data_IF_276422291410
#
_entry.id   IF_276422291410
#
_cell.length_a   1.000
_cell.length_b   1.000
_cell.length_c   1.000
_cell.angle_alpha   90.00
_cell.angle_beta   90.00
_cell.angle_gamma   90.00
#
_symmetry.space_group_name_H-M   'P 1'
#
loop_
_entity.id
_entity.type
_entity.pdbx_description
1 polymer ?
#
# COMPACT_ATOMS: atom_id res chain seq x y z
N UNK A 1 10.64 2.94 14.47
CA UNK A 1 11.15 1.51 13.46
C UNK A 1 11.80 0.53 14.33
N UNK A 2 10.92 -0.15 15.05
CA UNK A 2 11.31 -0.90 16.05
C UNK A 2 11.50 -2.71 15.83
N UNK A 3 12.61 -3.34 15.58
CA UNK A 3 12.88 -4.49 15.29
C UNK A 3 11.87 -5.26 16.58
N UNK A 4 11.60 -6.06 16.38
CA UNK A 4 10.65 -7.04 17.27
C UNK A 4 11.34 -8.35 16.71
N UNK A 5 12.40 -8.83 18.33
CA UNK A 5 12.99 -10.25 17.73
C UNK A 5 12.15 -11.07 19.03
N UNK A 6 10.98 -11.90 18.38
CA UNK A 6 9.99 -13.11 18.53
C UNK A 6 9.93 -13.63 17.31
N UNK A 7 10.64 -14.36 17.27
CA UNK A 7 10.95 -15.74 16.36
C UNK A 7 9.58 -16.50 16.39
N UNK A 8 9.34 -17.08 17.16
CA UNK A 8 7.74 -17.82 17.60
C UNK A 8 6.75 -16.77 16.91
N UNK A 9 6.51 -15.80 16.97
CA UNK A 9 5.78 -14.44 16.58
C UNK A 9 5.95 -14.60 14.96
N UNK A 10 7.18 -14.84 14.27
CA UNK A 10 7.82 -14.07 13.05
C UNK A 10 7.31 -15.61 12.75
N UNK A 11 7.83 -16.64 12.52
CA UNK A 11 7.11 -17.84 12.33
C UNK A 11 6.07 -18.20 12.35
N UNK A 12 4.96 -18.00 12.92
CA UNK A 12 3.44 -17.91 13.50
C UNK A 12 3.07 -16.84 11.96
N UNK A 13 3.20 -15.75 11.51
CA UNK A 13 3.29 -14.87 11.03
C UNK A 13 3.50 -15.11 9.13
N UNK A 14 4.42 -15.94 9.10
CA UNK A 14 5.02 -16.29 7.82
C UNK A 14 4.36 -17.69 7.25
N UNK A 15 3.72 -18.12 8.49
CA UNK A 15 2.43 -19.39 8.01
C UNK A 15 1.51 -18.85 7.91
N UNK A 16 1.00 -17.87 8.42
CA UNK A 16 -0.80 -17.41 8.65
C UNK A 16 -0.53 -16.34 6.87
N UNK A 17 0.44 -15.73 6.48
CA UNK A 17 0.43 -15.21 5.29
C UNK A 17 1.17 -15.94 4.47
N UNK A 18 1.11 -17.50 4.52
CA UNK A 18 1.77 -18.41 3.49
C UNK A 18 3.12 -18.31 2.87
N UNK A 19 4.00 -17.74 2.86
CA UNK A 19 5.47 -17.26 2.60
C UNK A 19 6.44 -18.51 2.22
N UNK A 20 5.38 -19.81 2.57
CA UNK A 20 5.88 -21.39 1.97
C UNK A 20 5.61 -21.14 0.72
N UNK A 21 4.67 -20.60 0.43
CA UNK A 21 3.66 -20.95 -1.10
C UNK A 21 4.71 -19.68 -2.01
N UNK A 22 5.79 -18.78 -1.41
CA UNK A 22 6.05 -17.76 -2.64
C UNK A 22 7.71 -18.05 -2.10
N UNK A 23 8.23 -18.94 -1.70
CA UNK A 23 9.61 -18.80 -1.53
C UNK A 23 9.91 -20.05 -1.65
N UNK A 24 10.40 -20.85 -2.29
CA UNK A 24 10.93 -22.19 -2.49
C UNK A 24 12.38 -22.61 -1.70
N UNK A 25 12.91 -21.74 -0.35
CA UNK A 25 13.69 -22.62 0.40
C UNK A 25 13.18 -22.13 1.65
N UNK A 26 13.51 -22.97 2.50
CA UNK A 26 13.76 -22.86 4.09
C UNK A 26 14.48 -22.06 4.47
N UNK A 27 14.44 -21.20 5.88
CA UNK A 27 15.45 -20.26 6.57
C UNK A 27 15.86 -19.31 6.11
N UNK A 28 15.21 -18.54 5.05
CA UNK A 28 15.77 -17.35 4.40
C UNK A 28 15.66 -16.38 5.55
N UNK A 29 16.67 -14.99 5.53
CA UNK A 29 16.56 -14.09 7.14
C UNK A 29 15.33 -13.53 6.73
N UNK A 30 14.49 -13.84 7.48
CA UNK A 30 13.40 -12.86 7.81
C UNK A 30 13.52 -11.71 8.78
N UNK A 31 13.12 -10.73 9.04
CA UNK A 31 13.07 -9.69 10.00
C UNK A 31 11.67 -9.29 10.60
N UNK A 32 11.28 -9.35 11.64
CA UNK A 32 9.67 -8.57 11.80
C UNK A 32 10.29 -7.28 12.22
N UNK A 33 9.28 -6.02 11.93
CA UNK A 33 9.66 -4.84 12.47
C UNK A 33 8.09 -4.15 12.20
N UNK A 34 7.87 -3.47 13.22
CA UNK A 34 7.32 -2.01 13.54
C UNK A 34 7.59 -0.89 13.30
N UNK A 35 6.32 -0.12 12.70
CA UNK A 35 6.76 1.25 12.37
C UNK A 35 5.55 1.90 13.04
N UNK A 36 5.53 3.60 13.51
CA UNK A 36 4.29 4.24 14.10
C UNK A 36 4.28 4.73 12.95
N UNK A 37 2.81 5.39 13.59
CA UNK A 37 2.04 6.31 12.17
C UNK A 37 3.26 7.71 12.45
N UNK A 38 3.37 7.99 11.06
CA UNK A 38 3.71 9.71 10.77
C UNK A 38 5.04 9.18 10.27
N UNK A 39 6.03 7.46 10.32
CA UNK A 39 7.20 7.53 10.20
C UNK A 39 7.31 7.39 8.46
N UNK A 40 8.18 7.44 7.88
CA UNK A 40 8.68 7.21 7.02
C UNK A 40 9.98 5.64 6.61
N UNK A 41 9.34 4.87 5.84
CA UNK A 41 9.81 3.67 5.87
C UNK A 41 10.97 3.78 4.94
N UNK A 42 11.02 4.12 3.76
CA UNK A 42 12.60 4.08 2.38
C UNK A 42 13.51 4.91 3.04
N UNK A 43 12.91 5.77 4.11
CA UNK A 43 14.40 6.42 5.03
C UNK A 43 15.36 5.62 5.77
N UNK A 44 14.93 4.83 6.21
CA UNK A 44 15.08 3.75 7.39
C UNK A 44 15.77 2.61 6.47
N UNK A 45 14.68 1.98 5.34
CA UNK A 45 15.40 1.23 4.50
C UNK A 45 15.58 1.40 3.33
N UNK A 46 16.56 0.64 2.82
CA UNK A 46 17.05 0.67 1.25
C UNK A 46 15.96 -0.32 0.78
N UNK A 47 14.84 -0.04 -0.44
CA UNK A 47 14.29 -1.11 -0.97
C UNK A 47 14.91 -1.66 -1.97
N UNK A 48 16.19 -0.85 -2.49
CA UNK A 48 17.17 -1.67 -3.60
C UNK A 48 18.04 -3.10 -3.17
N UNK A 49 18.38 -2.86 -1.39
CA UNK A 49 18.70 -4.13 -0.89
C UNK A 49 17.68 -5.00 0.60
N UNK A 50 16.48 -4.55 0.55
CA UNK A 50 15.15 -5.16 1.18
C UNK A 50 13.95 -4.99 0.42
N UNK A 51 13.28 -6.62 0.51
CA UNK A 51 11.92 -6.41 0.60
C UNK A 51 10.69 -6.35 1.93
N UNK A 52 10.00 -5.50 1.58
CA UNK A 52 8.81 -5.13 2.69
C UNK A 52 7.77 -5.59 2.44
N UNK A 53 7.17 -6.40 3.40
CA UNK A 53 5.91 -7.11 3.09
C UNK A 53 4.84 -6.24 4.49
N UNK A 54 4.39 -5.04 4.14
CA UNK A 54 3.51 -4.92 5.24
C UNK A 54 2.45 -6.00 5.14
N UNK A 55 1.78 -6.26 6.69
CA UNK A 55 1.11 -7.31 7.25
C UNK A 55 -0.29 -6.53 7.50
N UNK A 56 0.16 -5.77 8.13
CA UNK A 56 -0.96 -4.45 8.77
C UNK A 56 -1.13 -3.19 8.98
N UNK A 57 -2.13 -2.69 8.98
CA UNK A 57 -1.98 -1.31 8.99
C UNK A 57 -1.73 -0.39 7.63
N UNK A 58 -1.54 1.00 6.56
CA UNK A 58 -1.80 1.64 6.17
C UNK A 58 -0.43 2.05 5.61
N UNK A 59 0.19 2.65 4.44
CA UNK A 59 0.94 3.44 3.72
C UNK A 59 0.63 4.40 3.11
N UNK A 60 1.09 5.77 2.90
CA UNK A 60 0.79 6.69 1.57
C UNK A 60 2.05 6.73 1.10
N UNK A 61 2.47 7.05 -0.16
CA UNK A 61 3.38 6.84 -1.40
C UNK A 61 3.33 8.40 -1.92
N UNK A 62 4.43 8.95 -2.07
CA UNK A 62 4.35 10.39 -2.27
C UNK A 62 5.53 10.19 -3.16
N UNK A 63 5.17 11.09 -4.60
CA UNK A 63 6.45 11.81 -5.15
C UNK A 63 7.14 13.22 -5.25
N UNK A 64 8.00 13.19 -5.23
CA UNK A 64 8.69 14.47 -5.44
C UNK A 64 8.10 15.33 -6.76
N UNK A 65 7.97 16.49 -6.89
CA UNK A 65 7.67 17.34 -7.71
C UNK A 65 8.87 18.46 -8.45
N UNK A 66 9.46 18.55 -9.61
CA UNK A 66 10.57 19.31 -9.98
C UNK A 66 10.87 20.67 -8.97
N UNK A 67 9.47 21.02 -8.10
CA UNK A 67 9.53 21.99 -7.37
C UNK A 67 9.63 21.68 -5.84
N UNK A 68 10.35 20.16 -5.22
CA UNK A 68 10.09 20.03 -4.00
C UNK A 68 8.84 19.90 -3.45
N UNK A 69 7.73 20.02 -4.04
CA UNK A 69 6.83 19.44 -3.50
C UNK A 69 6.26 17.95 -2.96
N UNK A 70 6.02 18.18 -2.54
CA UNK A 70 5.40 16.10 -2.20
C UNK A 70 4.38 15.84 -2.67
N UNK A 71 3.82 15.59 -3.93
CA UNK A 71 2.31 14.87 -4.94
C UNK A 71 2.15 13.45 -3.94
N UNK A 72 1.43 13.14 -3.26
CA UNK A 72 0.37 12.41 -3.03
C UNK A 72 0.15 11.40 -4.46
N UNK A 73 0.57 9.90 -4.48
CA UNK A 73 0.38 8.83 -5.31
C UNK A 73 -0.52 8.17 -5.00
N UNK A 74 -0.61 7.86 -3.73
CA UNK A 74 -1.34 6.11 -3.54
C UNK A 74 -1.52 5.95 -2.12
N UNK A 75 -2.76 5.61 -1.78
CA UNK A 75 -2.74 4.92 -0.74
C UNK A 75 -2.51 3.14 -0.48
N UNK A 76 -1.82 2.25 0.53
CA UNK A 76 -2.49 0.98 0.16
C UNK A 76 -2.71 0.52 1.95
N UNK A 77 -3.59 -0.15 2.18
CA UNK A 77 -4.06 -0.85 2.95
C UNK A 77 -3.75 -1.91 3.18
N UNK A 78 -3.18 -2.94 4.34
CA UNK A 78 -3.16 -4.70 4.48
C UNK A 78 -1.84 -5.04 3.81
N UNK A 79 -1.90 -6.18 3.42
CA UNK A 79 -0.72 -6.76 2.42
C UNK A 79 -0.01 -6.31 1.50
N UNK A 80 0.81 -5.61 1.52
CA UNK A 80 1.71 -4.69 0.77
C UNK A 80 3.00 -5.39 0.74
N UNK A 81 3.81 -5.89 -0.76
CA UNK A 81 4.83 -5.95 -1.07
C UNK A 81 5.64 -3.99 -1.20
N UNK A 82 6.46 -4.05 -0.70
CA UNK A 82 7.17 -2.44 -1.15
C UNK A 82 8.80 -3.46 -1.42
N UNK A 83 9.20 -2.23 -2.32
CA UNK A 83 10.55 -2.95 -2.91
C UNK A 83 10.25 -3.80 -3.93
N UNK A 84 9.59 -3.97 -4.50
CA UNK A 84 9.58 -5.11 -5.71
C UNK A 84 9.72 -3.86 -7.05
N UNK A 85 9.57 -2.60 -7.09
CA UNK A 85 10.18 -2.06 -8.31
C UNK A 85 11.93 -1.98 -8.01
N UNK A 86 11.95 -1.46 -6.85
CA UNK A 86 13.93 -1.24 -7.11
C UNK A 86 14.41 -3.06 -6.78
N UNK A 87 13.63 -3.86 -6.60
CA UNK A 87 14.04 -5.12 -7.15
C UNK A 87 14.34 -5.97 -8.71
N UNK A 88 13.67 -5.55 -9.28
CA UNK A 88 13.58 -5.33 -10.66
C UNK A 88 14.32 -4.55 -11.50
N UNK A 89 14.40 -2.81 -11.65
CA UNK A 89 15.24 -2.44 -11.85
C UNK A 89 16.59 -2.02 -11.25
N UNK A 90 16.71 -2.31 -10.56
CA UNK A 90 18.30 -2.45 -9.54
C UNK A 90 18.73 -0.89 -9.28
N UNK A 91 17.42 0.37 -9.45
CA UNK A 91 17.90 1.45 -8.54
C UNK A 91 16.54 1.68 -7.49
N UNK A 92 17.22 3.08 -6.58
CA UNK A 92 16.42 3.61 -5.79
C UNK A 92 15.23 4.08 -6.40
N UNK A 93 14.07 4.19 -5.55
CA UNK A 93 12.51 5.08 -6.36
C UNK A 93 13.44 6.24 -5.48
N UNK A 94 12.79 7.19 -6.07
CA UNK A 94 12.73 8.82 -5.81
C UNK A 94 11.26 9.20 -4.88
N UNK A 95 10.96 7.86 -4.21
CA UNK A 95 9.26 8.08 -3.91
C UNK A 95 9.79 7.90 -2.00
N UNK A 96 8.85 8.74 -1.79
CA UNK A 96 8.70 8.85 0.04
C UNK A 96 7.27 7.97 0.27
N UNK A 97 7.60 6.90 1.42
CA UNK A 97 6.54 6.04 1.64
C UNK A 97 6.65 6.40 2.82
N UNK A 98 5.23 6.87 3.57
CA UNK A 98 5.00 7.21 5.15
C UNK A 98 4.02 5.86 5.60
N UNK A 99 3.97 5.49 6.77
CA UNK A 99 3.19 4.83 7.71
C UNK A 99 2.23 6.12 8.01
N UNK A 100 0.73 5.59 7.45
CA UNK A 100 -0.46 6.41 7.90
C UNK A 100 -1.39 5.84 9.06
N UNK A 101 -0.79 4.55 9.48
CA UNK A 101 -1.35 4.29 10.73
C UNK A 101 0.21 3.20 11.22
N UNK A 102 -0.26 2.57 12.51
CA UNK A 102 0.91 1.54 13.11
C UNK A 102 0.79 0.74 12.31
N UNK A 103 2.14 -0.10 11.59
CA UNK A 103 2.62 -1.01 10.81
C UNK A 103 3.18 -2.40 11.61
N UNK A 104 3.00 -3.19 11.01
CA UNK A 104 3.43 -4.81 10.90
C UNK A 104 4.00 -4.85 9.93
N UNK A 105 5.38 -5.54 9.89
CA UNK A 105 6.06 -5.44 8.64
C UNK A 105 6.73 -6.75 8.64
N UNK A 106 7.16 -7.98 7.22
CA UNK A 106 8.19 -8.57 7.58
C UNK A 106 9.14 -7.91 6.81
N UNK A 107 10.06 -7.85 6.71
CA UNK A 107 11.49 -7.64 5.90
C UNK A 107 12.30 -8.85 5.47
N UNK A 108 12.40 -8.62 3.93
CA UNK A 108 13.74 -10.04 3.49
C UNK A 108 14.92 -9.15 3.41
N UNK A 109 16.11 -9.17 3.61
CA UNK A 109 17.09 -8.62 2.90
C UNK A 109 17.60 -9.48 1.52
N UNK A 110 17.74 -8.82 0.47
CA UNK A 110 17.83 -9.61 -0.67
C UNK A 110 19.24 -9.21 -1.45
N UNK A 111 20.30 -8.27 -0.71
CA UNK A 111 21.54 -8.45 -1.52
C UNK A 111 21.98 -9.47 -1.69
N UNK A 112 22.40 -10.36 -1.05
CA UNK A 112 22.74 -11.76 -0.91
C UNK A 112 22.04 -12.60 -1.81
N UNK A 113 21.01 -12.66 -1.90
CA UNK A 113 19.33 -13.57 -2.20
C UNK A 113 19.09 -13.08 -3.58
N UNK A 114 19.42 -12.12 -4.35
CA UNK A 114 18.86 -11.78 -5.48
C UNK A 114 18.78 -13.00 -6.95
N UNK A 115 19.63 -13.23 -6.93
CA UNK A 115 20.19 -14.26 -7.89
C UNK A 115 19.78 -15.47 -7.64
N UNK A 116 19.08 -16.16 -6.53
CA UNK A 116 18.60 -16.82 -5.97
C UNK A 116 17.05 -16.60 -6.31
N UNK A 117 16.67 -15.75 -5.60
CA UNK A 117 14.89 -14.83 -5.90
C UNK A 117 14.67 -15.15 -7.12
N UNK A 118 15.70 -14.68 -8.32
CA UNK A 118 15.63 -14.42 -9.53
C UNK A 118 14.96 -16.13 -10.49
N UNK A 119 15.55 -16.96 -9.49
CA UNK A 119 15.12 -18.73 -10.06
C UNK A 119 13.80 -19.27 -8.79
N UNK A 120 13.25 -17.95 -8.57
CA UNK A 120 12.11 -18.84 -8.01
C UNK A 120 10.88 -18.25 -8.56
N UNK A 121 10.16 -19.62 -9.26
CA UNK A 121 9.02 -19.55 -9.75
C UNK A 121 8.14 -18.81 -9.10
N UNK A 122 7.68 -19.01 -7.74
CA UNK A 122 6.89 -18.73 -7.12
C UNK A 122 6.55 -17.21 -6.81
N UNK A 123 7.95 -17.03 -6.37
CA UNK A 123 8.33 -15.50 -5.95
C UNK A 123 7.96 -14.68 -7.47
N UNK A 124 8.52 -14.99 -8.38
CA UNK A 124 8.60 -14.42 -9.32
C UNK A 124 7.25 -13.72 -9.99
N UNK A 125 6.22 -15.04 -10.02
CA UNK A 125 4.95 -14.78 -9.80
C UNK A 125 3.78 -13.82 -9.28
N UNK A 126 3.96 -13.93 -7.64
CA UNK A 126 3.52 -13.02 -6.77
C UNK A 126 4.02 -11.62 -7.03
N UNK A 127 5.57 -11.65 -7.58
CA UNK A 127 6.03 -9.97 -7.79
C UNK A 127 5.12 -9.63 -8.83
N UNK A 128 4.99 -10.45 -9.80
CA UNK A 128 4.27 -9.72 -10.92
C UNK A 128 2.62 -9.48 -10.54
N UNK A 129 1.98 -10.48 -9.83
CA UNK A 129 0.85 -9.82 -9.37
C UNK A 129 0.91 -8.57 -8.32
N UNK A 130 1.55 -8.54 -7.75
CA UNK A 130 2.09 -7.36 -6.98
C UNK A 130 2.26 -6.05 -7.57
N UNK A 131 3.18 -6.31 -8.50
CA UNK A 131 3.49 -5.09 -9.93
C UNK A 131 2.00 -4.42 -11.15
N UNK A 132 1.59 -5.69 -11.08
CA UNK A 132 0.09 -5.69 -11.82
C UNK A 132 -1.21 -5.32 -11.18
N UNK A 133 -1.31 -5.57 -9.73
CA UNK A 133 -2.22 -4.89 -8.68
C UNK A 133 -2.12 -3.73 -8.67
N UNK A 134 -0.77 -3.22 -8.57
CA UNK A 134 -0.13 -1.36 -8.32
C UNK A 134 -0.80 -0.93 -9.75
N UNK A 135 -0.20 -1.64 -10.76
CA UNK A 135 -0.65 -0.89 -11.59
C UNK A 135 -2.12 -0.70 -12.30
N UNK A 136 -3.18 -1.61 -12.17
CA UNK A 136 -4.45 -1.48 -12.45
C UNK A 136 -4.79 -0.56 -11.59
N UNK A 137 -4.51 -0.27 -10.44
CA UNK A 137 -4.72 1.07 -9.34
C UNK A 137 -4.71 2.37 -10.14
N UNK A 138 -2.88 2.15 -10.45
CA UNK A 138 -2.80 3.37 -11.30
C UNK A 138 -3.29 3.87 -12.04
N UNK A 139 -3.67 2.68 -13.33
CA UNK A 139 -4.40 3.38 -14.23
C UNK A 139 -6.17 3.55 -14.19
N UNK A 140 -6.98 2.66 -13.37
CA UNK A 140 -8.23 3.29 -12.91
C UNK A 140 -8.27 4.69 -11.85
N UNK A 141 -7.14 5.22 -11.76
CA UNK A 141 -7.07 6.69 -10.74
C UNK A 141 -6.82 7.22 -11.79
N UNK A 142 -5.92 7.05 -13.33
CA UNK A 142 -5.93 7.82 -13.84
C UNK A 142 -6.79 7.97 -14.93
N UNK A 143 -7.38 6.96 -15.51
CA UNK A 143 -8.59 6.51 -16.14
C UNK A 143 -9.15 8.23 -16.79
N UNK A 144 -8.68 8.41 -18.05
CA UNK A 144 -8.88 10.01 -18.76
C UNK A 144 -10.43 10.52 -18.94
N UNK A 145 -11.51 9.78 -18.29
CA UNK A 145 -12.49 9.94 -18.57
C UNK A 145 -13.70 10.01 -17.64
N UNK A 146 -13.38 9.64 -16.02
CA UNK A 146 -14.14 9.22 -14.73
C UNK A 146 -14.53 10.58 -14.08
N UNK A 147 -16.15 10.95 -14.35
CA UNK A 147 -16.21 11.93 -13.26
C UNK A 147 -15.68 11.83 -11.85
N UNK A 148 -15.36 12.66 -11.11
CA UNK A 148 -15.16 12.52 -9.62
C UNK A 148 -15.79 12.33 -8.68
N UNK A 149 -17.01 11.75 -9.58
CA UNK A 149 -18.15 11.19 -8.76
C UNK A 149 -17.79 9.14 -9.13
N UNK A 150 -17.74 8.87 -10.31
CA UNK A 150 -16.96 7.57 -10.48
C UNK A 150 -15.95 7.47 -10.08
N UNK A 151 -15.01 7.74 -9.67
CA UNK A 151 -13.30 7.65 -9.04
C UNK A 151 -13.42 8.19 -7.49
N UNK A 152 -14.61 8.66 -7.00
CA UNK A 152 -14.95 7.85 -5.46
C UNK A 152 -15.85 6.79 -5.56
N UNK A 153 -16.60 6.24 -6.11
CA UNK A 153 -17.32 5.38 -6.40
C UNK A 153 -16.29 3.81 -6.23
N UNK A 154 -15.69 4.20 -7.37
CA UNK A 154 -14.82 3.17 -8.10
C UNK A 154 -13.62 3.11 -6.54
N UNK A 155 -13.37 3.80 -6.16
CA UNK A 155 -12.06 3.83 -4.86
C UNK A 155 -12.39 3.13 -4.01
N UNK A 156 -14.17 3.42 -3.70
CA UNK A 156 -14.95 2.89 -2.55
C UNK A 156 -14.78 1.17 -2.79
N UNK A 157 -15.48 0.66 -4.13
CA UNK A 157 -15.52 -0.35 -4.20
C UNK A 157 -14.35 -1.29 -4.54
N UNK A 158 -13.18 -0.99 -4.93
CA UNK A 158 -12.24 -1.58 -5.07
C UNK A 158 -10.98 -1.66 -4.17
N UNK A 159 -10.86 -0.36 -3.81
CA UNK A 159 -9.47 -0.22 -2.77
C UNK A 159 -9.91 -0.26 -1.23
N UNK A 160 -11.12 -0.07 -0.77
CA UNK A 160 -11.62 0.23 0.35
C UNK A 160 -12.17 -1.06 0.71
N UNK A 161 -11.47 -1.78 1.99
CA UNK A 161 -11.80 -2.97 2.73
C UNK A 161 -13.54 -2.05 3.38
N UNK A 162 -14.44 -3.86 3.34
CA UNK A 162 -16.20 -3.05 3.55
C UNK A 162 -16.79 -2.19 2.81
N UNK A 163 -16.22 -1.84 1.53
CA UNK A 163 -16.66 -0.68 0.85
C UNK A 163 -16.83 0.80 1.71
N UNK A 164 -15.91 1.24 2.51
CA UNK A 164 -15.66 2.09 3.73
C UNK A 164 -14.59 3.04 3.73
N UNK A 165 -14.97 4.33 2.89
CA UNK A 165 -13.14 4.78 3.27
C UNK A 165 -13.32 5.51 4.63
N UNK A 166 -12.50 6.20 5.56
CA UNK A 166 -12.06 6.70 6.49
C UNK A 166 -10.81 7.97 5.88
N UNK A 167 -11.46 9.03 6.61
CA UNK A 167 -10.50 10.39 6.69
C UNK A 167 -10.59 11.30 5.17
N UNK A 168 -11.91 12.12 4.80
CA UNK A 168 -12.18 12.70 3.80
C UNK A 168 -11.12 13.71 3.11
N UNK A 169 -10.07 13.81 4.23
CA UNK A 169 -8.74 14.51 3.54
C UNK A 169 -8.09 13.92 2.92
N UNK A 170 -7.34 12.55 3.70
CA UNK A 170 -6.85 11.53 3.14
C UNK A 170 -7.67 11.30 1.70
N UNK A 171 -8.58 10.85 1.53
CA UNK A 171 -9.26 10.40 0.40
C UNK A 171 -9.43 11.28 -0.63
N UNK A 172 -9.25 12.94 -0.06
CA UNK A 172 -9.61 13.88 -1.08
C UNK A 172 -7.90 13.91 -1.96
N UNK A 173 -7.26 13.76 -0.95
CA UNK A 173 -5.47 13.63 -1.48
C UNK A 173 -5.18 12.56 -2.59
N UNK A 174 -6.40 11.47 -2.15
CA UNK A 174 -6.32 9.94 -3.18
C UNK A 174 -6.81 10.21 -4.51
N UNK A 175 -7.59 10.91 -4.43
CA UNK A 175 -8.46 10.94 -5.81
C UNK A 175 -8.37 12.54 -6.25
N UNK A 176 -7.60 13.28 -5.87
CA UNK A 176 -6.45 14.62 -6.80
C UNK A 176 -7.75 15.21 -6.60
N UNK A 177 -8.63 15.63 -5.76
CA UNK A 177 -9.69 16.59 -5.54
C UNK A 177 -9.31 17.56 -4.57
N UNK A 178 -10.14 18.80 -4.16
CA UNK A 178 -10.03 19.40 -3.17
C UNK A 178 -11.21 18.40 -2.04
N UNK A 179 -10.57 19.14 -0.95
CA UNK A 179 -11.79 18.92 0.32
C UNK A 179 -13.11 19.22 0.31
N UNK A 180 -12.94 20.48 -0.58
CA UNK A 180 -14.95 20.93 -0.67
C UNK A 180 -15.22 20.06 -2.07
N UNK A 181 -14.64 19.66 -2.66
CA UNK A 181 -15.00 19.24 -4.19
C UNK A 181 -15.89 17.79 -3.37
N UNK A 182 -14.98 16.87 -2.87
CA UNK A 182 -15.17 15.68 -2.46
C UNK A 182 -16.45 15.97 -1.89
N UNK A 183 -16.28 16.59 -0.47
CA UNK A 183 -17.47 17.15 0.28
C UNK A 183 -19.05 17.21 -0.13
N UNK A 184 -18.82 18.13 -1.45
CA UNK A 184 -20.18 18.48 -1.87
C UNK A 184 -20.28 16.90 -2.67
N UNK A 185 -19.83 15.80 -3.22
CA UNK A 185 -20.25 14.57 -4.33
C UNK A 185 -20.43 14.07 -3.26
N UNK A 186 -19.89 13.70 -2.00
CA UNK A 186 -20.19 12.75 -1.11
C UNK A 186 -21.77 13.34 0.11
N UNK A 187 -22.10 13.94 -0.34
CA UNK A 187 -23.36 14.82 0.51
C UNK A 187 -24.14 14.54 -0.80
N UNK A 188 -24.23 14.69 -2.36
CA UNK A 188 -25.03 14.77 -3.32
C UNK A 188 -25.24 12.81 -3.20
N UNK A 189 -24.09 12.24 -3.07
CA UNK A 189 -24.38 10.87 -3.13
C UNK A 189 -25.23 9.89 -1.95
N UNK A 190 -25.15 10.15 -0.82
CA UNK A 190 -26.15 10.62 0.21
C UNK A 190 -27.22 10.96 -0.13
N UNK A 191 -27.65 12.22 -0.83
CA UNK A 191 -28.84 12.21 -1.21
C UNK A 191 -29.84 11.24 -1.92
N UNK A 192 -28.95 11.26 -2.60
CA UNK A 192 -29.20 9.51 -3.71
C UNK A 192 -29.26 8.35 -3.02
N UNK A 193 -28.90 8.53 -1.67
CA UNK A 193 -29.02 7.14 -1.07
C UNK A 193 -27.69 5.72 -1.69
N UNK A 194 -26.89 6.24 -2.31
CA UNK A 194 -25.88 5.50 -3.07
C UNK A 194 -24.66 5.03 -1.54
N UNK A 195 -24.42 6.11 -0.81
CA UNK A 195 -23.68 6.49 -0.02
C UNK A 195 -24.35 6.28 1.30
N UNK A 196 -24.02 5.54 2.48
CA UNK A 196 -24.31 6.46 3.62
C UNK A 196 -23.15 6.74 4.67
N UNK A 197 -23.36 7.94 5.40
CA UNK A 197 -22.06 8.36 6.37
C UNK A 197 -22.27 7.59 8.11
N UNK A 198 -21.41 6.85 7.86
CA UNK A 198 -21.12 5.79 9.04
C UNK A 198 -21.08 6.87 10.68
N UNK A 199 -19.71 7.47 10.24
CA UNK A 199 -19.49 8.38 11.31
C UNK A 199 -19.13 9.81 10.34
N UNK A 200 -18.65 10.76 11.48
CA UNK A 200 -17.62 12.12 11.15
C UNK A 200 -16.44 11.81 10.31
N UNK A 201 -16.60 11.86 9.42
CA UNK A 201 -15.73 11.63 8.39
C UNK A 201 -15.21 10.28 7.28
N UNK A 202 -16.27 9.24 8.08
CA UNK A 202 -16.40 8.17 7.27
C UNK A 202 -17.60 7.84 6.45
N UNK A 203 -17.45 6.96 5.36
CA UNK A 203 -18.41 7.08 4.22
C UNK A 203 -18.64 5.32 4.14
N UNK A 204 -19.29 4.69 3.48
CA UNK A 204 -19.58 3.59 2.98
C UNK A 204 -20.72 3.27 2.12
N UNK A 205 -20.21 2.56 1.20
CA UNK A 205 -21.04 2.19 -0.05
C UNK A 205 -22.78 1.08 0.46
N UNK A 206 -24.07 2.06 -0.56
CA UNK A 206 -25.27 1.00 -0.21
C UNK A 206 -25.08 0.14 -1.50
N UNK A 207 -25.28 -0.98 -1.15
CA UNK A 207 -25.55 -2.61 -1.82
C UNK A 207 -26.77 -2.82 -1.77
#
# INVERSE_FOLDING_TARGET
MRELFDSKRLEKLLSDYHFEKIFDTPNLPFHLYTYEKGETLNLRKDFTQNLLFILEGSIAIYAFSENDTTRYLCTNQGFTLLGDIEFTRGNSSERLVEATSDLLCIELPITSLKTTLLSYRAFLYFLLNSVTKKLDLFINSETISQTLEEKILYYMRYCCESYEFHGVEQTANHLHCSRRQLQRILKQLCEKEILIKVKKGCYRLVL
#
